data_IF_904313308724
#
_entry.id   IF_904313308724
#
_cell.length_a   1.000
_cell.length_b   1.000
_cell.length_c   1.000
_cell.angle_alpha   90.00
_cell.angle_beta   90.00
_cell.angle_gamma   90.00
#
_symmetry.space_group_name_H-M   'P 1'
#
loop_
_entity.id
_entity.type
_entity.pdbx_description
1 polymer ?
#
# COMPACT_ATOMS: atom_id res chain seq x y z
N UNK A 1 5.01 -6.49 16.38
CA UNK A 1 5.56 -5.65 15.21
C UNK A 1 4.21 -5.94 14.11
N UNK A 2 3.48 -4.57 13.55
CA UNK A 2 2.56 -4.37 13.48
C UNK A 2 1.25 -4.36 14.13
N UNK A 3 1.51 -4.03 15.85
CA UNK A 3 0.62 -4.41 16.93
C UNK A 3 -0.90 -3.94 16.78
N UNK A 4 -1.80 -4.71 17.04
CA UNK A 4 -3.27 -3.48 17.02
C UNK A 4 -3.35 -2.28 17.57
N UNK A 5 -2.72 -2.63 18.87
CA UNK A 5 -2.61 -1.06 19.90
C UNK A 5 -2.03 -0.14 19.13
N UNK A 6 -1.16 0.52 18.18
CA UNK A 6 -0.67 0.81 17.48
C UNK A 6 -1.37 1.94 16.89
N UNK A 7 -1.28 2.98 16.89
CA UNK A 7 -1.85 3.86 15.88
C UNK A 7 -1.59 4.08 14.75
N UNK A 8 -2.33 3.68 13.94
CA UNK A 8 -2.51 3.95 12.30
C UNK A 8 -2.55 5.51 11.82
N UNK A 9 -1.49 5.77 10.32
CA UNK A 9 -1.42 6.86 10.19
C UNK A 9 -1.01 6.92 8.83
N UNK A 10 -1.65 7.23 7.95
CA UNK A 10 -1.91 8.09 7.00
C UNK A 10 -1.46 9.24 6.00
N UNK A 11 -0.30 9.54 5.86
CA UNK A 11 0.00 10.37 5.17
C UNK A 11 -0.60 11.42 4.22
N UNK A 12 -0.64 12.10 4.16
CA UNK A 12 -2.02 13.10 2.98
C UNK A 12 -1.33 13.00 1.37
N UNK A 13 -0.51 12.64 0.97
CA UNK A 13 -0.18 12.23 0.04
C UNK A 13 -0.60 10.91 -0.52
N UNK A 14 -0.77 9.96 0.22
CA UNK A 14 -1.51 8.65 0.32
C UNK A 14 -2.88 8.85 0.19
N UNK A 15 -3.62 9.79 0.97
CA UNK A 15 -5.07 9.95 0.87
C UNK A 15 -5.36 11.14 -0.50
N UNK A 16 -4.48 11.62 -1.13
CA UNK A 16 -5.18 11.98 -2.18
C UNK A 16 -4.97 10.81 -3.33
N UNK A 17 -4.44 9.94 -3.67
CA UNK A 17 -4.05 9.20 -4.76
C UNK A 17 -4.57 7.61 -4.96
N UNK A 18 -4.86 7.61 -3.40
CA UNK A 18 -5.47 6.18 -2.94
C UNK A 18 -6.69 6.57 -2.30
N UNK A 19 -7.84 5.67 -3.00
CA UNK A 19 -9.53 5.51 -2.27
C UNK A 19 -8.98 5.41 -1.31
N UNK A 20 -10.08 6.28 0.09
CA UNK A 20 -10.09 5.84 1.45
C UNK A 20 -10.81 4.30 1.39
N UNK A 21 -11.38 3.74 1.00
CA UNK A 21 -11.63 2.44 0.90
C UNK A 21 -10.58 1.77 0.55
N UNK A 22 -9.96 1.48 -0.22
CA UNK A 22 -8.42 0.85 -0.76
C UNK A 22 -7.40 1.04 0.41
N UNK A 23 -7.10 2.36 1.13
CA UNK A 23 -6.36 2.59 2.39
C UNK A 23 -7.06 1.53 3.23
N UNK A 24 -8.08 1.35 3.65
CA UNK A 24 -9.16 0.67 4.53
C UNK A 24 -9.10 -0.86 4.17
N UNK A 25 -9.18 -1.10 3.15
CA UNK A 25 -8.52 -2.97 2.62
C UNK A 25 -7.16 -3.10 2.95
N UNK A 26 -6.12 -2.65 2.54
CA UNK A 26 -4.90 -2.50 3.08
C UNK A 26 -4.55 -2.87 4.34
N UNK A 27 -5.01 -1.62 5.17
CA UNK A 27 -5.45 -2.32 6.68
C UNK A 27 -5.57 -3.09 7.11
N UNK A 28 -6.79 -3.86 6.49
CA UNK A 28 -7.21 -5.04 6.29
C UNK A 28 -6.43 -6.42 6.15
N UNK A 29 -5.82 -5.87 5.06
CA UNK A 29 -4.69 -6.99 4.55
C UNK A 29 -3.48 -6.91 5.74
N UNK A 30 -2.75 -6.00 5.85
CA UNK A 30 -2.06 -6.31 6.73
C UNK A 30 -2.27 -6.81 8.45
N UNK A 31 -3.37 -6.68 8.74
CA UNK A 31 -4.33 -7.62 9.80
C UNK A 31 -4.09 -8.82 9.50
N UNK A 32 -4.52 -9.12 8.26
CA UNK A 32 -4.83 -11.01 8.49
C UNK A 32 -3.58 -11.49 7.98
N UNK A 33 -2.53 -10.35 7.48
CA UNK A 33 -1.20 -11.43 7.50
C UNK A 33 -0.76 -11.79 8.82
N UNK A 34 -0.80 -10.60 9.65
CA UNK A 34 -0.37 -10.80 10.93
C UNK A 34 -1.04 -11.89 11.92
N UNK A 35 -2.36 -11.88 11.14
CA UNK A 35 -2.86 -13.22 12.25
C UNK A 35 -2.45 -14.93 11.68
N UNK A 36 -2.08 -14.34 10.43
CA UNK A 36 -1.49 -15.69 9.34
C UNK A 36 -0.14 -15.63 9.65
N UNK A 37 0.65 -14.65 10.41
CA UNK A 37 2.24 -14.82 10.92
C UNK A 37 2.88 -14.83 9.67
N UNK A 38 2.27 -14.30 8.50
CA UNK A 38 3.21 -14.05 7.51
C UNK A 38 4.09 -12.48 7.43
N UNK A 39 3.60 -11.76 8.43
CA UNK A 39 4.73 -10.65 8.54
C UNK A 39 6.50 -10.70 9.10
N UNK A 40 7.14 -10.57 8.02
CA UNK A 40 8.23 -10.98 8.42
C UNK A 40 9.63 -9.54 8.66
N UNK A 41 9.28 -8.56 8.25
CA UNK A 41 9.35 -7.38 7.79
C UNK A 41 8.48 -6.14 8.75
N UNK A 42 9.57 -5.17 9.23
CA UNK A 42 8.39 -4.13 9.66
C UNK A 42 8.56 -2.61 8.23
N UNK A 43 8.96 -3.34 7.75
CA UNK A 43 8.72 -2.43 6.06
C UNK A 43 7.95 -2.97 5.37
N UNK A 44 6.81 -2.64 4.71
CA UNK A 44 6.07 -3.41 3.63
C UNK A 44 5.99 -3.01 2.57
N UNK A 45 6.19 -2.97 1.22
CA UNK A 45 5.91 -2.45 -0.02
C UNK A 45 4.71 -2.63 -0.85
N UNK A 46 3.86 -1.88 -0.86
CA UNK A 46 2.38 -2.67 -1.55
C UNK A 46 2.38 -1.82 -2.87
N UNK A 47 2.50 -2.62 -4.35
CA UNK A 47 2.42 -2.31 -5.73
C UNK A 47 1.05 -2.38 -5.55
N UNK A 48 0.68 -1.82 -6.79
CA UNK A 48 -0.87 -2.27 -7.07
C UNK A 48 -0.68 -2.48 -8.37
N UNK A 49 -1.89 -4.11 -8.93
CA UNK A 49 -1.61 -4.32 -10.17
C UNK A 49 -3.07 -4.11 -11.13
N UNK A 50 -2.83 -3.52 -12.36
CA UNK A 50 -3.88 -3.55 -13.15
C UNK A 50 -4.89 -4.93 -12.83
N UNK A 51 -6.46 -4.41 -13.10
CA UNK A 51 -7.19 -5.88 -12.93
C UNK A 51 -8.00 -6.09 -14.37
N UNK A 52 -8.45 -7.42 -14.63
CA UNK A 52 -9.05 -7.83 -15.61
C UNK A 52 -9.99 -7.81 -15.61
N UNK A 53 -11.08 -7.19 -14.52
CA UNK A 53 -12.54 -6.90 -13.74
C UNK A 53 -12.55 -6.05 -13.28
N UNK A 54 -14.31 -5.37 -13.12
CA UNK A 54 -14.74 -4.22 -12.40
C UNK A 54 -14.75 -4.51 -11.04
N UNK A 55 -14.36 -5.68 -10.84
CA UNK A 55 -15.03 -6.06 -8.98
C UNK A 55 -13.69 -6.04 -8.60
N UNK A 56 -12.42 -5.80 -8.46
CA UNK A 56 -11.47 -6.59 -8.01
C UNK A 56 -10.25 -5.52 -8.57
N UNK A 57 -9.23 -5.21 -7.52
CA UNK A 57 -7.99 -5.00 -8.03
C UNK A 57 -6.95 -5.91 -7.28
N UNK A 58 -5.96 -6.21 -7.77
CA UNK A 58 -4.72 -6.94 -6.92
C UNK A 58 -3.60 -5.93 -6.50
N UNK A 59 -3.52 -6.23 -5.52
CA UNK A 59 -2.09 -6.10 -4.78
C UNK A 59 -1.15 -7.16 -4.77
N UNK A 60 0.45 -6.42 -4.77
CA UNK A 60 1.37 -7.20 -4.80
C UNK A 60 2.26 -6.34 -2.89
N UNK A 61 2.12 -7.60 -2.62
CA UNK A 61 2.67 -7.31 -0.70
C UNK A 61 3.79 -7.82 -0.82
N UNK A 62 5.10 -7.11 -0.69
CA UNK A 62 6.27 -7.45 -0.72
C UNK A 62 6.94 -6.64 0.60
N UNK A 63 8.04 -7.68 1.24
CA UNK A 63 8.58 -7.79 2.06
C UNK A 63 9.81 -8.29 1.95
N UNK A 64 11.14 -7.90 3.16
CA UNK A 64 12.41 -7.95 3.47
C UNK A 64 13.35 -7.43 1.98
N UNK A 65 13.48 -6.40 1.19
CA UNK A 65 13.93 -5.77 0.17
C UNK A 65 13.40 -6.62 -0.70
N UNK A 66 11.95 -7.05 -1.28
CA UNK A 66 11.36 -7.67 -1.95
C UNK A 66 11.71 -9.73 -2.15
N UNK A 67 12.33 -10.00 -1.62
CA UNK A 67 12.60 -11.54 -0.98
C UNK A 67 11.43 -12.20 -1.32
N UNK A 68 10.52 -11.80 -0.06
CA UNK A 68 8.87 -12.32 -0.01
C UNK A 68 7.83 -11.53 -0.80
N UNK A 69 6.87 -12.02 -1.50
CA UNK A 69 6.45 -11.42 -2.43
C UNK A 69 5.01 -12.19 -2.49
N UNK A 70 3.75 -11.68 -1.93
CA UNK A 70 2.73 -12.25 -2.21
C UNK A 70 1.58 -11.25 -2.54
N UNK A 71 1.01 -11.93 -3.69
CA UNK A 71 -0.75 -10.89 -4.46
C UNK A 71 -1.89 -11.37 -3.59
N UNK A 72 -2.19 -10.16 -3.39
CA UNK A 72 -3.79 -10.68 -2.72
C UNK A 72 -4.78 -9.55 -3.95
N UNK A 73 -5.62 -10.98 -4.38
CA UNK A 73 -7.11 -10.23 -4.59
C UNK A 73 -8.27 -9.50 -3.83
N UNK A 74 -8.69 -8.05 -4.34
CA UNK A 74 -9.02 -7.31 -3.03
C UNK A 74 -10.58 -6.99 -4.25
N UNK A 75 -11.56 -7.28 -3.29
CA UNK A 75 -12.98 -6.66 -3.82
C UNK A 75 -13.10 -5.17 -3.54
N UNK A 76 -13.31 -4.19 -4.55
CA UNK A 76 -12.80 -3.42 -4.61
C UNK A 76 -13.83 -2.76 -6.09
N UNK A 77 -14.42 -1.50 -6.45
CA UNK A 77 -15.58 -1.32 -7.09
C UNK A 77 -15.44 0.17 -7.70
N UNK A 78 -14.90 0.97 -6.86
CA UNK A 78 -15.05 1.81 -6.77
C UNK A 78 -13.82 2.70 -7.75
N UNK A 79 -13.65 4.16 -8.03
CA UNK A 79 -12.83 4.49 -9.01
C UNK A 79 -11.34 4.07 -9.17
N UNK A 80 -10.86 3.83 -10.09
CA UNK A 80 -9.41 2.54 -10.30
C UNK A 80 -8.00 3.59 -10.68
N UNK A 81 -8.44 5.22 -11.03
CA UNK A 81 -8.00 5.40 -11.29
C UNK A 81 -6.22 5.73 -10.78
N UNK A 82 -6.17 5.47 -9.84
CA UNK A 82 -4.94 5.12 -9.00
C UNK A 82 -4.02 4.12 -9.45
N UNK A 83 -4.53 2.64 -10.23
CA UNK A 83 -3.69 1.95 -10.51
C UNK A 83 -2.81 2.38 -11.58
N UNK A 84 -3.24 3.02 -12.14
CA UNK A 84 -2.23 3.45 -13.69
C UNK A 84 -1.35 4.74 -13.51
N UNK A 85 -1.00 4.62 -12.12
CA UNK A 85 0.20 5.75 -11.55
C UNK A 85 1.15 5.26 -11.42
N UNK A 86 1.70 4.20 -11.12
CA UNK A 86 2.66 3.27 -10.98
C UNK A 86 2.96 3.13 -9.16
N UNK A 87 1.58 3.47 -9.02
CA UNK A 87 1.52 3.78 -7.11
C UNK A 87 2.18 2.92 -6.52
N UNK A 88 3.24 3.11 -5.62
CA UNK A 88 3.65 2.08 -4.75
C UNK A 88 3.49 2.84 -2.91
N UNK A 89 2.90 2.01 -2.42
CA UNK A 89 2.84 2.45 -0.71
C UNK A 89 3.28 1.32 -0.21
N UNK A 90 4.22 1.99 0.63
CA UNK A 90 4.93 1.88 2.09
C UNK A 90 4.55 2.23 3.44
N UNK A 91 4.29 0.87 3.89
CA UNK A 91 4.04 0.48 5.01
C UNK A 91 4.94 0.51 6.00
N UNK A 92 5.05 1.42 7.02
CA UNK A 92 6.25 1.43 8.28
C UNK A 92 5.72 1.00 9.45
N UNK A 93 6.08 0.11 10.27
CA UNK A 93 5.87 -0.23 11.62
C UNK A 93 6.84 0.71 12.64
N UNK A 94 6.78 1.18 13.47
CA UNK A 94 7.06 2.33 14.32
C UNK A 94 7.06 2.03 15.58
N UNK A 95 7.72 2.27 16.74
CA UNK A 95 7.53 2.11 17.82
C UNK A 95 5.65 2.02 18.40
N UNK A 96 5.43 2.99 17.97
CA UNK A 96 4.03 3.47 18.58
C UNK A 96 3.08 3.99 17.82
N UNK A 97 3.32 3.59 15.92
CA UNK A 97 2.70 4.04 14.93
C UNK A 97 3.19 3.40 14.41
N UNK A 98 2.08 2.72 13.08
CA UNK A 98 1.99 1.98 11.70
C UNK A 98 1.51 3.36 10.60
N UNK A 99 2.29 3.26 9.64
CA UNK A 99 2.64 5.05 8.80
C UNK A 99 2.46 4.16 7.47
N UNK A 100 1.73 4.83 7.06
CA UNK A 100 1.42 4.73 4.97
C UNK A 100 1.63 5.76 4.55
N UNK A 101 2.90 5.81 3.53
CA UNK A 101 3.63 6.75 2.90
C UNK A 101 3.40 6.40 1.36
N UNK A 102 3.41 7.32 0.67
CA UNK A 102 4.28 6.82 -0.90
C UNK A 102 5.42 6.73 -1.06
N UNK A 103 5.70 5.95 -1.23
CA UNK A 103 7.16 5.48 -2.03
C UNK A 103 8.00 7.09 -2.89
N UNK A 104 9.41 6.97 -2.55
CA UNK A 104 10.00 8.02 -2.97
C UNK A 104 10.14 7.79 -4.44
N UNK A 105 10.42 6.34 -4.74
CA UNK A 105 9.76 6.51 -6.33
C UNK A 105 9.03 7.38 -6.90
N UNK A 106 7.35 7.38 -6.29
CA UNK A 106 6.67 8.20 -6.65
C UNK A 106 6.36 9.89 -6.49
N UNK A 107 7.42 10.15 -5.95
CA UNK A 107 7.93 11.34 -5.74
C UNK A 107 8.83 12.28 -7.12
N UNK A 108 9.55 11.40 -7.21
CA UNK A 108 10.13 11.69 -8.39
C UNK A 108 9.94 12.07 -10.26
N UNK A 109 8.59 11.31 -9.89
CA UNK A 109 7.90 11.36 -11.21
C UNK A 109 7.29 12.58 -11.27
N UNK A 110 7.03 13.45 -10.18
CA UNK A 110 6.36 14.82 -10.52
C UNK A 110 7.70 15.90 -10.56
N UNK A 111 8.73 15.65 -10.23
CA UNK A 111 9.92 16.71 -10.28
C UNK A 111 10.14 16.96 -12.09
N UNK A 112 10.14 15.91 -12.76
CA UNK A 112 10.44 15.27 -13.97
C UNK A 112 9.76 16.25 -15.10
N UNK A 113 8.28 16.58 -14.60
CA UNK A 113 7.31 17.58 -15.94
C UNK A 113 7.41 19.50 -15.37
N UNK A 114 8.16 19.59 -14.88
CA UNK A 114 8.17 21.29 -14.43
C UNK A 114 9.24 21.98 -15.28
N UNK A 115 10.46 21.28 -15.84
CA UNK A 115 11.29 21.58 -16.76
C UNK A 115 10.54 21.27 -18.43
N UNK A 116 10.11 21.80 -19.37
CA UNK A 116 9.86 21.86 -21.03
C UNK A 116 9.19 23.37 -21.32
#
# INVERSE_FOLDING_TARGET
MFEPTKKHRVATEVKQRVPEAVIALLWQTLSDFRKQKKLVSKTIAVAFSDDYDDQTIYILLMQGNGEISEEVKLTYTGSKDFLNQGTIVIINDKPHTVNMTLSALNKQSTDATTNK
#
